data_IF_572774040349
#
_entry.id   IF_572774040349
#
_cell.length_a   1.000
_cell.length_b   1.000
_cell.length_c   1.000
_cell.angle_alpha   90.00
_cell.angle_beta   90.00
_cell.angle_gamma   90.00
#
_symmetry.space_group_name_H-M   'P 1'
#
loop_
_entity.id
_entity.type
_entity.pdbx_description
1 polymer ?
#
# COMPACT_ATOMS: atom_id res chain seq x y z
N UNK A 1 -2.88 -7.13 10.48
CA UNK A 1 -3.86 -5.97 10.79
C UNK A 1 -3.59 -5.27 9.09
N UNK A 2 -2.91 -4.60 8.30
CA UNK A 2 -3.31 -4.12 7.13
C UNK A 2 -3.85 -4.73 6.34
N UNK A 3 -3.21 -6.11 6.19
CA UNK A 3 -4.11 -6.79 5.20
C UNK A 3 -5.62 -7.52 5.64
N UNK A 4 -5.86 -7.34 6.74
CA UNK A 4 -7.54 -7.83 6.80
C UNK A 4 -8.13 -6.79 6.66
N UNK A 5 -7.78 -5.59 7.57
CA UNK A 5 -8.21 -3.96 6.90
C UNK A 5 -8.47 -3.77 5.54
N UNK A 6 -7.52 -4.11 3.90
CA UNK A 6 -7.79 -4.34 3.62
C UNK A 6 -9.08 -5.22 2.86
N UNK A 7 -9.04 -5.86 3.22
CA UNK A 7 -9.95 -7.37 2.74
C UNK A 7 -11.30 -6.91 3.33
N UNK A 8 -11.60 -6.33 4.66
CA UNK A 8 -12.77 -5.70 5.05
C UNK A 8 -13.19 -4.94 4.13
N UNK A 9 -12.63 -4.02 3.76
CA UNK A 9 -13.41 -2.70 2.76
C UNK A 9 -13.29 -3.30 1.52
N UNK A 10 -12.94 -4.85 1.00
CA UNK A 10 -13.03 -5.59 -0.65
C UNK A 10 -12.12 -4.80 -1.45
N UNK A 11 -10.75 -4.40 -0.50
CA UNK A 11 -9.92 -3.81 -1.67
C UNK A 11 -9.77 -3.89 -2.84
N UNK A 12 -9.71 -3.37 -4.24
CA UNK A 12 -9.64 -3.88 -5.32
C UNK A 12 -8.21 -2.42 -5.86
N UNK A 13 -7.76 -3.49 -7.49
CA UNK A 13 -6.75 -2.17 -7.81
C UNK A 13 -5.59 -1.95 -6.94
N UNK A 14 -4.54 -0.75 -7.33
CA UNK A 14 -3.30 -0.66 -6.49
C UNK A 14 -3.55 -0.45 -5.74
N UNK A 15 -2.73 -0.56 -4.35
CA UNK A 15 -2.57 -0.28 -3.32
C UNK A 15 -1.27 0.79 -3.52
N UNK A 16 -1.74 1.94 -2.64
CA UNK A 16 -0.18 3.07 -2.61
C UNK A 16 -0.07 3.31 -1.12
N UNK A 17 0.71 3.01 -0.43
CA UNK A 17 1.64 3.27 1.11
C UNK A 17 2.34 4.73 0.91
N UNK A 18 1.25 5.56 1.84
CA UNK A 18 2.23 6.48 1.89
C UNK A 18 2.79 7.09 3.21
N UNK A 19 3.39 7.92 3.59
CA UNK A 19 3.94 8.40 4.66
C UNK A 19 4.76 7.39 5.26
N UNK A 20 4.90 7.60 6.74
CA UNK A 20 6.61 6.98 7.59
C UNK A 20 5.69 5.29 6.78
N UNK A 21 5.20 4.49 7.32
CA UNK A 21 5.10 3.33 6.45
C UNK A 21 5.67 2.69 5.29
N UNK A 22 5.89 3.89 4.33
CA UNK A 22 6.23 3.70 3.03
C UNK A 22 7.95 3.29 3.18
N UNK A 23 8.33 4.10 4.09
CA UNK A 23 9.69 3.81 4.06
C UNK A 23 9.78 2.13 5.10
N UNK A 24 9.08 1.54 5.18
CA UNK A 24 9.32 -0.43 6.24
C UNK A 24 9.24 -0.81 4.92
N UNK A 25 10.55 -1.74 4.12
CA UNK A 25 10.69 -2.38 3.23
C UNK A 25 9.43 -3.72 3.46
N UNK A 26 10.07 -3.77 4.73
CA UNK A 26 9.73 -5.13 5.16
C UNK A 26 8.17 -5.22 5.32
N UNK A 27 7.25 -4.33 6.01
CA UNK A 27 6.01 -4.01 5.69
C UNK A 27 5.46 -4.41 4.17
N UNK A 28 6.09 -3.61 3.55
CA UNK A 28 5.77 -3.58 2.10
C UNK A 28 5.74 -4.61 1.07
N UNK A 29 6.92 -5.23 1.46
CA UNK A 29 7.04 -6.67 0.69
C UNK A 29 5.78 -7.31 1.38
N UNK A 30 6.04 -7.54 2.20
CA UNK A 30 5.33 -8.70 2.82
C UNK A 30 3.72 -8.47 2.33
N UNK A 31 3.27 -7.09 2.65
CA UNK A 31 2.23 -6.87 2.21
C UNK A 31 1.86 -7.09 0.64
N UNK A 32 2.67 -6.86 -0.29
CA UNK A 32 3.05 -7.43 -1.64
C UNK A 32 2.87 -8.62 -2.07
N UNK A 33 3.98 -9.39 -0.94
CA UNK A 33 3.54 -10.87 -1.22
C UNK A 33 2.29 -11.11 -0.80
N UNK A 34 0.98 -11.22 0.59
CA UNK A 34 0.10 -11.40 0.70
C UNK A 34 -0.85 -10.92 -0.11
N UNK A 35 -0.72 -9.90 -0.97
CA UNK A 35 -1.61 -8.91 -1.95
C UNK A 35 -1.38 -9.35 -3.31
N UNK A 36 -0.77 -10.82 -3.80
CA UNK A 36 -0.19 -10.97 -4.92
C UNK A 36 -1.21 -10.69 -6.23
N UNK A 37 -2.42 -10.17 -5.61
CA UNK A 37 -3.37 -9.88 -6.74
C UNK A 37 -3.23 -8.04 -7.15
N UNK A 38 -2.65 -7.55 -6.14
CA UNK A 38 -2.90 -6.19 -6.44
C UNK A 38 -1.25 -5.62 -6.46
N UNK A 39 -1.14 -5.00 -7.35
CA UNK A 39 0.25 -4.03 -7.37
C UNK A 39 0.24 -2.97 -6.00
N UNK A 40 1.43 -3.51 -5.20
CA UNK A 40 1.81 -2.57 -4.45
C UNK A 40 2.59 -1.14 -4.48
N UNK A 41 2.40 -0.47 -4.34
CA UNK A 41 3.58 0.90 -4.27
C UNK A 41 3.24 1.55 -3.39
N UNK A 42 4.97 2.33 -3.38
CA UNK A 42 5.16 2.85 -2.19
C UNK A 42 5.22 4.67 -2.68
N UNK A 43 5.35 5.79 -1.86
CA UNK A 43 5.88 7.12 -2.07
C UNK A 43 6.36 7.71 -0.98
N UNK A 44 7.84 8.27 -1.12
CA UNK A 44 8.08 8.98 0.33
C UNK A 44 7.25 10.33 -0.04
N UNK A 45 6.41 11.01 -0.67
CA UNK A 45 5.76 12.04 -0.02
C UNK A 45 4.60 11.76 0.83
N UNK A 46 4.55 12.34 1.64
CA UNK A 46 3.58 12.82 2.52
C UNK A 46 2.63 13.78 2.29
N UNK A 47 2.80 14.21 1.49
CA UNK A 47 2.08 15.21 0.95
C UNK A 47 0.63 15.34 0.36
N UNK A 48 0.12 13.94 0.21
CA UNK A 48 -1.04 13.32 -0.41
C UNK A 48 -2.40 14.33 -0.08
N UNK A 49 -2.84 14.65 0.56
CA UNK A 49 -3.71 15.48 0.89
C UNK A 49 -3.56 17.06 0.96
N UNK A 50 -2.13 17.82 1.19
CA UNK A 50 -2.15 18.90 0.44
C UNK A 50 -2.09 18.81 -1.36
N UNK A 51 -1.90 18.01 -1.76
CA UNK A 51 -1.64 17.86 -3.80
C UNK A 51 -3.23 17.41 -3.90
N UNK A 52 -4.18 16.62 -3.16
CA UNK A 52 -5.89 16.56 -3.33
C UNK A 52 -6.43 18.20 -3.10
N UNK A 53 -5.90 18.96 -2.49
CA UNK A 53 -6.58 19.76 -1.94
C UNK A 53 -6.23 21.32 -2.87
N UNK A 54 -5.22 21.11 -3.64
CA UNK A 54 -4.24 21.94 -4.58
C UNK A 54 -5.12 21.71 -5.94
N UNK A 55 -5.20 20.23 -6.64
CA UNK A 55 -6.08 19.64 -7.64
C UNK A 55 -7.32 20.74 -7.53
N UNK A 56 -7.83 20.30 -6.26
CA UNK A 56 -9.07 20.62 -6.31
C UNK A 56 -9.67 22.20 -6.88
N UNK A 57 -8.25 22.82 -6.21
CA UNK A 57 -8.57 24.32 -6.05
C UNK A 57 -7.87 25.16 -7.51
N UNK A 58 -7.15 24.20 -8.03
CA UNK A 58 -6.57 25.37 -9.42
C UNK A 58 -6.36 23.66 -10.34
N UNK A 59 -7.44 23.09 -10.46
CA UNK A 59 -7.84 21.73 -11.74
C UNK A 59 -6.46 21.03 -11.68
N UNK A 60 -6.75 19.54 -12.34
CA UNK A 60 -5.62 18.96 -12.85
C UNK A 60 -4.18 18.98 -12.81
N UNK A 61 -4.19 20.17 -13.55
CA UNK A 61 -2.68 19.99 -13.87
C UNK A 61 -2.03 21.24 -13.26
N UNK A 62 -2.37 21.03 -11.60
CA UNK A 62 -1.53 21.50 -10.89
C UNK A 62 0.12 20.37 -10.43
N UNK A 63 0.22 19.47 -11.24
CA UNK A 63 0.78 18.20 -10.95
C UNK A 63 2.55 18.32 -10.69
N UNK A 64 2.82 17.72 -9.59
CA UNK A 64 4.43 17.38 -10.04
C UNK A 64 3.95 15.96 -9.89
N UNK A 65 4.53 14.58 -11.11
CA UNK A 65 4.23 13.73 -10.57
C UNK A 65 4.90 13.02 -9.36
N UNK A 66 4.01 12.77 -9.15
CA UNK A 66 4.44 11.86 -7.74
C UNK A 66 5.22 10.32 -7.57
N UNK A 67 6.33 10.41 -7.05
CA UNK A 67 6.91 9.23 -7.63
C UNK A 67 6.17 8.20 -6.55
N UNK A 68 6.15 7.20 -7.68
CA UNK A 68 5.49 5.97 -7.49
C UNK A 68 6.27 4.86 -7.63
N UNK A 69 6.46 3.66 -6.44
CA UNK A 69 7.87 3.18 -6.78
C UNK A 69 6.79 1.69 -6.75
N UNK A 70 6.95 0.78 -7.56
CA UNK A 70 6.14 -0.63 -7.30
C UNK A 70 7.16 -1.13 -6.29
N UNK A 71 6.65 -2.41 -5.09
CA UNK A 71 7.16 -2.81 -4.38
C UNK A 71 7.45 -4.67 -4.79
N UNK A 72 8.59 -5.28 -4.63
CA UNK A 72 8.56 -6.35 -5.37
C UNK A 72 8.19 -6.96 -4.42
N UNK A 73 7.68 -8.43 -4.27
CA UNK A 73 7.17 -9.66 -3.72
C UNK A 73 8.73 -10.13 -3.41
N UNK A 74 8.62 -10.82 -1.90
CA UNK A 74 9.69 -11.42 -0.93
C UNK A 74 8.75 -12.82 -0.78
N UNK A 75 10.15 -13.90 -1.43
CA UNK A 75 9.29 -15.17 -0.78
C UNK A 75 9.98 -15.74 0.60
N UNK A 76 8.77 -15.47 1.17
CA UNK A 76 9.28 -15.94 2.75
C UNK A 76 7.90 -17.36 3.47
N UNK A 77 8.71 -18.32 3.54
CA UNK A 77 8.56 -19.73 3.97
C UNK A 77 7.05 -19.72 4.62
N UNK A 78 6.02 -20.32 4.82
CA UNK A 78 4.88 -20.18 5.43
C UNK A 78 4.01 -19.06 5.84
N UNK A 79 4.51 -17.97 5.29
CA UNK A 79 3.61 -16.62 5.28
C UNK A 79 2.10 -17.01 5.05
N UNK A 80 1.96 -17.74 3.95
CA UNK A 80 0.28 -18.03 4.14
C UNK A 80 -0.49 -18.29 5.26
N UNK A 81 0.04 -19.17 5.88
CA UNK A 81 0.07 -20.17 6.95
C UNK A 81 -0.18 -19.71 7.89
N UNK A 82 1.09 -18.56 8.61
CA UNK A 82 0.84 -17.68 9.36
C UNK A 82 0.00 -16.54 9.06
N UNK A 83 -0.35 -15.92 7.87
CA UNK A 83 -1.51 -15.20 7.48
C UNK A 83 -3.11 -16.09 8.56
N UNK A 84 -2.88 -17.34 8.15
CA UNK A 84 -4.52 -18.03 8.23
C UNK A 84 -4.51 -18.19 9.90
N UNK A 85 -3.32 -18.59 10.44
CA UNK A 85 -3.27 -18.39 11.66
C UNK A 85 -3.37 -17.38 12.34
N UNK A 86 -2.79 -16.53 12.13
CA UNK A 86 -3.39 -14.84 12.35
C UNK A 86 -4.53 -14.64 12.75
N UNK A 87 -5.20 -15.12 11.37
CA UNK A 87 -6.43 -14.53 10.89
C UNK A 87 -7.73 -15.58 11.75
N UNK A 88 -6.95 -16.23 12.53
CA UNK A 88 -8.43 -17.16 13.25
C UNK A 88 -8.12 -16.60 14.39
N UNK A 89 -7.44 -15.88 14.91
CA UNK A 89 -6.93 -15.62 16.41
C UNK A 89 -7.89 -14.15 16.71
N UNK A 90 -8.34 -13.53 15.63
CA UNK A 90 -9.22 -12.58 15.92
C UNK A 90 -10.42 -12.92 14.90
#
# INVERSE_FOLDING_TARGET
MTDYCLEMIESTGPIIVEGPFAANDVLCQLLATIRSQQTVLTTPDSSGTSFGAAMLSNGPFAEQQRQLDPVPTISVPGLQSYRHKWRGLI
#
